data_IF_022546492842
#
_entry.id   IF_022546492842
#
_cell.length_a   1.000
_cell.length_b   1.000
_cell.length_c   1.000
_cell.angle_alpha   90.00
_cell.angle_beta   90.00
_cell.angle_gamma   90.00
#
_symmetry.space_group_name_H-M   'P 1'
#
loop_
_entity.id
_entity.type
_entity.pdbx_description
1 polymer ?
#
# COMPACT_ATOMS: atom_id res chain seq x y z
N UNK A 1 1.02 -22.65 -35.60
CA UNK A 1 1.70 -21.58 -34.08
C UNK A 1 0.59 -20.94 -34.25
N UNK A 2 0.22 -20.32 -32.74
CA UNK A 2 -0.88 -19.33 -32.55
C UNK A 2 -0.03 -18.13 -32.95
N UNK A 3 0.17 -16.99 -34.12
CA UNK A 3 0.79 -15.82 -34.49
C UNK A 3 0.33 -14.75 -33.55
N UNK A 4 -0.69 -15.29 -32.30
CA UNK A 4 -0.88 -13.90 -31.75
C UNK A 4 -0.29 -13.70 -30.25
N UNK A 5 0.75 -12.67 -30.25
CA UNK A 5 1.32 -12.34 -29.26
C UNK A 5 0.08 -10.76 -28.52
N UNK A 6 -0.06 -11.32 -27.27
CA UNK A 6 -0.66 -9.81 -26.38
C UNK A 6 -0.22 -9.61 -25.09
N UNK A 7 -0.20 -8.58 -24.94
CA UNK A 7 0.92 -7.54 -23.43
C UNK A 7 -0.86 -6.93 -22.93
N UNK A 8 0.29 -6.85 -21.67
CA UNK A 8 -1.19 -6.68 -20.68
C UNK A 8 -0.27 -6.14 -19.67
N UNK A 9 -0.67 -4.61 -18.99
CA UNK A 9 -0.17 -4.28 -17.66
C UNK A 9 -0.64 -5.25 -16.30
N UNK A 10 1.13 -5.57 -16.18
CA UNK A 10 1.19 -5.88 -14.74
C UNK A 10 1.55 -5.29 -13.29
N UNK A 11 0.68 -4.33 -12.64
CA UNK A 11 1.29 -3.88 -11.63
C UNK A 11 1.35 -4.81 -10.62
N UNK A 12 2.85 -4.58 -10.07
CA UNK A 12 3.29 -5.27 -9.11
C UNK A 12 4.42 -4.62 -7.67
N UNK A 13 3.82 -4.21 -6.48
CA UNK A 13 4.71 -3.23 -6.13
C UNK A 13 6.12 -4.35 -5.40
N UNK A 14 6.98 -3.50 -4.92
CA UNK A 14 8.20 -3.98 -4.74
C UNK A 14 8.33 -5.05 -3.67
N UNK A 15 7.63 -5.88 -3.33
CA UNK A 15 7.59 -6.58 -2.47
C UNK A 15 6.70 -8.48 -2.46
N UNK A 16 6.24 -7.92 -4.50
CA UNK A 16 5.36 -8.45 -4.83
C UNK A 16 3.97 -8.71 -4.02
N UNK A 17 3.87 -8.32 -2.91
CA UNK A 17 2.34 -8.32 -2.41
C UNK A 17 1.24 -7.10 -2.80
N UNK A 18 -0.13 -7.49 -2.64
CA UNK A 18 -0.68 -6.53 -3.20
C UNK A 18 -1.16 -5.49 -2.45
N UNK A 19 -1.93 -4.64 -2.25
CA UNK A 19 -2.04 -3.31 -1.61
C UNK A 19 -3.59 -3.82 -1.56
N UNK A 20 -3.63 -3.93 0.03
CA UNK A 20 -5.00 -4.03 0.16
C UNK A 20 -5.56 -3.45 1.49
N UNK A 21 -6.86 -2.23 1.45
CA UNK A 21 -6.95 -1.57 2.70
C UNK A 21 -7.14 -0.45 2.69
N UNK A 22 -7.13 0.54 3.69
CA UNK A 22 -7.29 2.04 4.10
C UNK A 22 -6.08 2.66 3.88
N UNK A 23 -6.17 3.67 2.63
CA UNK A 23 -5.01 4.67 2.22
C UNK A 23 -4.61 5.63 3.11
N UNK A 24 -3.91 5.79 3.59
CA UNK A 24 -3.28 6.52 4.53
C UNK A 24 -3.57 7.71 4.46
N UNK A 25 -4.02 8.32 5.56
CA UNK A 25 -4.20 9.77 5.42
C UNK A 25 -5.01 10.97 4.60
N UNK A 26 -6.15 9.63 3.82
CA UNK A 26 -7.30 9.96 2.84
C UNK A 26 -8.35 8.92 3.65
N UNK A 27 -9.70 9.97 4.25
CA UNK A 27 -10.77 9.34 4.82
C UNK A 27 -11.38 8.85 4.09
N UNK A 28 -12.02 7.64 4.23
CA UNK A 28 -12.66 6.78 3.29
C UNK A 28 -12.30 5.94 1.85
N UNK A 29 -11.03 6.98 1.70
CA UNK A 29 -10.32 5.64 0.55
C UNK A 29 -9.43 4.70 0.61
N UNK A 30 -10.29 3.66 -0.17
CA UNK A 30 -9.19 1.84 0.10
C UNK A 30 -8.69 1.86 -1.37
N UNK A 31 -7.68 0.59 -1.10
CA UNK A 31 -7.22 0.34 -2.64
C UNK A 31 -7.13 -1.08 -2.47
N UNK A 32 -7.40 -1.81 -3.83
CA UNK A 32 -7.06 -3.30 -3.91
C UNK A 32 -6.90 -3.69 -5.14
N UNK A 33 -5.47 -3.64 -4.95
CA UNK A 33 -4.62 -3.24 -6.27
C UNK A 33 -2.76 -4.21 -6.32
N UNK A 34 -2.53 -4.41 -7.44
CA UNK A 34 -1.07 -4.79 -7.44
C UNK A 34 -1.01 -6.51 -7.19
N UNK A 35 -1.83 -7.10 -7.65
CA UNK A 35 -2.11 -8.37 -7.95
C UNK A 35 -1.10 -9.25 -8.66
N UNK A 36 -0.32 -8.51 -9.55
CA UNK A 36 0.73 -9.14 -10.53
C UNK A 36 -0.01 -9.56 -11.15
N UNK A 37 0.55 -11.30 -11.49
CA UNK A 37 0.03 -12.45 -12.63
C UNK A 37 -1.00 -13.08 -11.95
N UNK A 38 -1.37 -12.93 -10.31
CA UNK A 38 -2.53 -13.46 -9.55
C UNK A 38 -3.68 -12.87 -8.97
N UNK A 39 -4.04 -12.10 -10.38
CA UNK A 39 -5.17 -10.99 -9.97
C UNK A 39 -6.54 -12.04 -10.25
N UNK A 40 -6.79 -12.32 -11.25
CA UNK A 40 -7.80 -13.44 -11.68
C UNK A 40 -7.94 -14.35 -10.18
N UNK A 41 -6.70 -15.16 -10.09
CA UNK A 41 -6.95 -16.19 -9.04
C UNK A 41 -7.55 -15.64 -7.76
N UNK A 42 -7.37 -14.19 -7.83
CA UNK A 42 -6.91 -13.64 -6.00
C UNK A 42 -8.32 -12.99 -6.03
N UNK A 43 -9.11 -12.37 -7.30
CA UNK A 43 -10.23 -11.93 -7.28
C UNK A 43 -11.46 -11.97 -6.27
N UNK A 44 -12.12 -13.25 -6.22
CA UNK A 44 -12.73 -13.39 -5.21
C UNK A 44 -12.64 -13.26 -4.11
N UNK A 45 -11.56 -13.55 -3.56
CA UNK A 45 -11.19 -13.54 -1.50
C UNK A 45 -11.13 -11.79 -1.20
N UNK A 46 -10.19 -11.40 -2.48
CA UNK A 46 -10.17 -9.80 -2.42
C UNK A 46 -11.27 -9.00 -2.29
N UNK A 47 -12.22 -9.19 -3.06
CA UNK A 47 -13.40 -8.58 -2.92
C UNK A 47 -14.43 -9.21 -1.86
N UNK A 48 -14.57 -10.33 -1.50
CA UNK A 48 -15.53 -10.22 -0.29
C UNK A 48 -14.22 -9.62 0.79
N UNK A 49 -13.08 -9.60 0.95
CA UNK A 49 -12.12 -8.92 1.94
C UNK A 49 -11.93 -7.86 2.13
N UNK A 50 -12.25 -6.77 1.29
CA UNK A 50 -12.33 -5.73 1.04
C UNK A 50 -13.75 -5.25 1.05
N UNK A 51 -14.79 -6.00 1.15
CA UNK A 51 -16.37 -5.79 1.54
C UNK A 51 -16.43 -5.42 2.40
N UNK A 52 -16.03 -6.74 3.25
CA UNK A 52 -16.30 -6.66 4.72
C UNK A 52 -15.47 -5.51 5.66
N UNK A 53 -13.87 -5.17 5.12
CA UNK A 53 -13.76 -4.20 5.45
C UNK A 53 -14.36 -2.79 5.60
N UNK A 54 -14.57 -2.61 4.42
CA UNK A 54 -15.08 -1.50 4.52
C UNK A 54 -16.99 -1.57 4.93
N UNK A 55 -17.38 -2.16 4.89
CA UNK A 55 -18.65 -2.50 5.22
C UNK A 55 -18.91 -2.75 7.41
N UNK A 56 -17.95 -3.26 7.41
CA UNK A 56 -17.63 -3.97 8.89
C UNK A 56 -16.69 -3.28 9.97
N UNK A 57 -15.50 -2.92 8.79
CA UNK A 57 -14.57 -2.31 9.54
C UNK A 57 -13.73 -3.36 9.68
N UNK A 58 -13.87 -4.50 9.01
CA UNK A 58 -12.94 -5.32 10.13
C UNK A 58 -13.14 -6.43 8.66
N UNK A 59 -12.09 -7.34 8.06
CA UNK A 59 -11.87 -8.50 7.23
C UNK A 59 -11.98 -9.92 7.97
N UNK A 60 -12.61 -11.22 7.31
CA UNK A 60 -12.34 -12.69 7.90
C UNK A 60 -11.23 -13.41 7.48
N UNK A 61 -10.51 -12.41 7.12
CA UNK A 61 -8.92 -12.68 6.49
C UNK A 61 -8.25 -11.70 6.92
N UNK A 62 -6.77 -11.82 7.38
CA UNK A 62 -5.79 -10.72 7.77
C UNK A 62 -5.38 -10.33 6.98
N UNK A 63 -5.65 -8.76 6.51
CA UNK A 63 -4.85 -8.23 5.73
C UNK A 63 -4.05 -7.17 6.11
N UNK A 64 -3.36 -7.43 7.23
CA UNK A 64 -1.85 -6.33 7.86
C UNK A 64 -0.76 -6.45 6.82
N UNK A 65 -0.22 -7.67 6.39
CA UNK A 65 0.87 -7.69 5.21
C UNK A 65 0.05 -7.11 3.80
N UNK A 66 -0.47 -6.78 3.20
CA UNK A 66 -0.92 -5.91 2.55
C UNK A 66 -1.33 -4.51 2.58
N UNK A 67 -1.08 -3.89 3.52
CA UNK A 67 -1.56 -2.65 4.13
C UNK A 67 -0.74 -1.53 3.18
N UNK A 68 -1.39 -0.87 2.82
CA UNK A 68 -0.71 0.30 1.90
C UNK A 68 0.19 1.02 3.06
N UNK A 69 -0.24 1.25 4.29
CA UNK A 69 1.19 2.12 5.43
C UNK A 69 2.17 0.74 5.20
N UNK A 70 2.57 0.28 4.66
CA UNK A 70 3.66 -0.70 4.82
C UNK A 70 5.32 0.06 3.66
N UNK A 71 4.51 0.78 3.24
CA UNK A 71 5.30 1.58 2.27
C UNK A 71 5.40 3.43 2.56
N UNK A 72 4.48 3.71 3.50
CA UNK A 72 4.50 4.89 4.24
C UNK A 72 5.91 4.90 5.69
N UNK A 73 6.92 5.82 4.92
CA UNK A 73 7.76 6.48 6.26
C UNK A 73 6.86 6.86 7.52
N UNK A 74 7.28 6.41 8.26
CA UNK A 74 6.99 6.94 9.81
C UNK A 74 7.87 8.28 9.83
N UNK A 75 7.04 9.27 9.83
CA UNK A 75 7.03 10.53 10.57
C UNK A 75 7.49 10.35 11.76
N UNK A 76 9.19 10.82 11.61
CA UNK A 76 10.16 10.31 12.67
C UNK A 76 10.19 11.79 13.16
N UNK A 77 9.70 12.09 14.28
CA UNK A 77 9.56 13.57 15.43
C UNK A 77 10.43 13.88 14.62
N UNK A 78 10.48 15.02 14.19
CA UNK A 78 11.15 16.30 13.31
C UNK A 78 11.79 16.62 14.31
N UNK A 79 12.85 16.02 14.10
CA UNK A 79 14.24 16.99 15.87
C UNK A 79 14.35 17.92 15.15
N UNK A 80 13.78 18.36 16.65
CA UNK A 80 13.61 19.59 17.34
C UNK A 80 15.05 20.33 16.84
N UNK A 81 14.65 21.71 15.71
CA UNK A 81 16.00 22.46 15.46
C UNK A 81 16.83 23.07 16.56
N UNK A 82 17.87 22.52 17.37
CA UNK A 82 18.15 23.19 18.51
C UNK A 82 18.59 24.71 18.05
N UNK A 83 17.39 25.74 17.84
CA UNK A 83 17.61 26.72 18.09
C UNK A 83 18.15 27.93 18.82
N UNK A 84 18.99 27.35 19.67
CA UNK A 84 19.90 27.87 21.02
C UNK A 84 21.64 27.23 20.44
N UNK A 85 21.74 26.57 19.28
CA UNK A 85 22.91 26.24 18.82
C UNK A 85 23.46 27.42 18.12
N UNK A 86 24.72 28.21 19.31
CA UNK A 86 25.22 29.38 18.38
C UNK A 86 26.46 28.66 17.66
N UNK A 87 26.10 28.21 16.05
CA UNK A 87 27.05 28.12 15.25
C UNK A 87 27.83 29.33 14.99
N UNK A 88 29.39 29.50 16.01
CA UNK A 88 29.86 30.14 15.95
C UNK A 88 31.02 30.97 14.72
N UNK A 89 31.61 32.11 14.77
CA UNK A 89 32.00 32.63 13.68
C UNK A 89 32.92 31.41 13.14
N UNK A 90 32.35 30.97 11.82
CA UNK A 90 32.63 30.63 10.31
C UNK A 90 33.38 30.79 9.55
N UNK A 91 35.01 31.01 9.97
CA UNK A 91 35.91 31.06 8.89
C UNK A 91 36.14 30.03 7.83
#
# INVERSE_FOLDING_TARGET
DPDVTQACMRPCPPDALPLMGPVPACQGVHIAAGHNCWGILWAPITGLAMAELILDGKSSVDLRAFSPARYMKRKGARGRSNVNQSVGEQW
#
